data_IF_863011159700
#
_entry.id   IF_863011159700
#
_cell.length_a   1.000
_cell.length_b   1.000
_cell.length_c   1.000
_cell.angle_alpha   90.00
_cell.angle_beta   90.00
_cell.angle_gamma   90.00
#
_symmetry.space_group_name_H-M   'P 1'
#
loop_
_entity.id
_entity.type
_entity.pdbx_description
1 polymer ?
#
# COMPACT_ATOMS: atom_id res chain seq x y z
N UNK A 1 15.10 -5.30 21.57
CA UNK A 1 16.07 -5.79 22.43
C UNK A 1 15.50 -6.73 22.90
N UNK A 2 15.95 -8.22 23.29
CA UNK A 2 15.03 -9.17 24.44
C UNK A 2 16.31 -9.37 25.46
N UNK A 3 17.71 -8.99 25.02
CA UNK A 3 18.67 -9.35 25.51
C UNK A 3 20.38 -9.03 25.36
N UNK A 4 21.06 -8.14 25.87
CA UNK A 4 21.99 -8.22 24.81
C UNK A 4 23.33 -8.56 24.40
N UNK A 5 23.35 -8.34 22.93
CA UNK A 5 23.44 -8.79 21.89
C UNK A 5 22.10 -9.45 21.05
N UNK A 6 20.84 -9.26 21.44
CA UNK A 6 20.33 -10.32 20.53
C UNK A 6 18.83 -9.43 20.37
N UNK A 7 19.42 -9.06 19.20
CA UNK A 7 18.08 -8.19 18.33
C UNK A 7 17.02 -9.34 17.76
N UNK A 8 15.63 -9.04 17.74
CA UNK A 8 14.89 -9.70 17.40
C UNK A 8 14.46 -9.01 16.68
N UNK A 9 14.37 -8.81 15.02
CA UNK A 9 13.36 -7.88 14.11
C UNK A 9 12.28 -8.51 13.60
N UNK A 10 11.23 -8.14 13.89
CA UNK A 10 10.01 -8.63 13.36
C UNK A 10 9.22 -7.62 12.03
N UNK A 11 9.84 -8.14 11.06
CA UNK A 11 9.36 -7.15 9.98
C UNK A 11 8.10 -7.63 9.29
N UNK A 12 7.20 -8.52 9.74
CA UNK A 12 5.77 -8.83 9.38
C UNK A 12 5.55 -9.61 11.03
N UNK A 13 4.48 -8.35 11.25
CA UNK A 13 3.68 -8.82 13.22
C UNK A 13 2.66 -10.15 12.60
N UNK A 14 2.55 -11.12 13.04
CA UNK A 14 1.44 -12.12 12.22
C UNK A 14 0.11 -11.78 13.16
N UNK A 15 0.54 -11.59 14.46
CA UNK A 15 -0.77 -11.47 15.28
C UNK A 15 -1.86 -10.40 15.18
N UNK A 16 -1.21 -9.00 14.94
CA UNK A 16 -2.35 -8.31 14.92
C UNK A 16 -2.76 -8.15 13.56
N UNK A 17 -2.39 -8.71 12.34
CA UNK A 17 -3.47 -8.98 11.34
C UNK A 17 -3.99 -10.03 10.93
N UNK A 18 -4.05 -11.14 12.02
CA UNK A 18 -5.20 -12.24 11.94
C UNK A 18 -6.43 -11.60 12.69
N UNK A 19 -6.15 -10.65 13.52
CA UNK A 19 -7.50 -10.14 14.10
C UNK A 19 -7.82 -9.14 12.71
N UNK A 20 -7.53 -8.55 12.43
CA UNK A 20 -7.80 -7.26 10.97
C UNK A 20 -8.42 -8.55 9.74
N UNK A 21 -7.60 -10.03 9.70
CA UNK A 21 -8.46 -10.32 8.24
C UNK A 21 -9.50 -11.17 9.05
N UNK A 22 -9.87 -11.54 10.21
CA UNK A 22 -11.24 -11.90 10.95
C UNK A 22 -12.06 -11.07 10.88
N UNK A 23 -11.90 -9.57 11.10
CA UNK A 23 -12.59 -8.46 10.98
C UNK A 23 -13.03 -8.62 9.63
N UNK A 24 -12.40 -8.54 8.58
CA UNK A 24 -12.32 -8.43 7.03
C UNK A 24 -13.31 -10.00 6.70
N UNK A 25 -12.92 -10.99 6.92
CA UNK A 25 -14.12 -12.36 6.87
C UNK A 25 -15.22 -12.05 7.39
N UNK A 26 -15.60 -10.98 8.51
CA UNK A 26 -16.75 -10.93 8.92
C UNK A 26 -17.25 -9.61 8.34
N UNK A 27 -16.82 -8.95 8.18
CA UNK A 27 -17.06 -7.21 6.94
C UNK A 27 -17.69 -8.11 5.67
N UNK A 28 -17.32 -8.95 5.38
CA UNK A 28 -17.30 -9.60 3.97
C UNK A 28 -19.45 -9.81 3.74
N UNK A 29 -19.42 -10.13 5.09
CA UNK A 29 -21.51 -10.87 5.71
C UNK A 29 -22.24 -9.71 5.64
N UNK A 30 -21.36 -8.18 5.82
CA UNK A 30 -22.09 -6.84 5.46
C UNK A 30 -22.36 -6.61 4.07
N UNK A 31 -21.05 -6.96 3.23
CA UNK A 31 -21.22 -6.74 1.80
C UNK A 31 -22.52 -7.18 0.98
N UNK A 32 -22.67 -8.43 1.17
CA UNK A 32 -23.92 -9.34 0.76
C UNK A 32 -24.97 -8.56 1.05
N UNK A 33 -25.07 -7.69 2.27
CA UNK A 33 -26.74 -7.18 2.47
C UNK A 33 -27.53 -6.23 1.18
N UNK A 34 -28.96 -5.73 1.50
CA UNK A 34 -29.07 -5.07 0.43
C UNK A 34 -28.37 -3.80 0.11
N UNK A 35 -28.27 -2.99 -1.11
CA UNK A 35 -27.73 -1.89 -1.28
C UNK A 35 -28.29 -0.62 -0.61
N UNK A 36 -28.99 -0.21 -0.45
CA UNK A 36 -29.41 0.55 0.65
C UNK A 36 -29.15 1.06 1.72
N UNK A 37 -29.07 -0.46 2.40
CA UNK A 37 -28.77 -0.78 3.90
C UNK A 37 -27.43 -0.70 4.31
N UNK A 38 -26.21 -1.44 3.23
CA UNK A 38 -25.16 -1.52 2.83
C UNK A 38 -24.07 -0.66 2.88
N UNK A 39 -24.75 0.35 2.15
CA UNK A 39 -24.24 1.74 1.56
C UNK A 39 -24.12 2.48 2.63
N UNK A 40 -25.48 2.85 3.55
CA UNK A 40 -25.13 3.27 4.82
C UNK A 40 -24.61 3.09 6.05
N UNK A 41 -24.18 1.48 6.23
CA UNK A 41 -23.51 0.99 7.24
C UNK A 41 -22.30 1.72 6.98
N UNK A 42 -21.59 1.51 5.81
CA UNK A 42 -20.60 1.31 5.23
C UNK A 42 -20.20 3.10 5.28
N UNK A 43 -21.09 4.08 5.35
CA UNK A 43 -20.71 5.78 5.27
C UNK A 43 -21.15 5.79 7.08
N UNK A 44 -21.23 5.26 7.95
CA UNK A 44 -21.50 5.53 9.08
C UNK A 44 -20.02 4.90 9.72
N UNK A 45 -19.90 3.62 9.31
CA UNK A 45 -18.69 3.13 10.21
C UNK A 45 -17.37 3.56 9.10
N UNK A 46 -17.28 3.73 8.55
CA UNK A 46 -15.97 4.54 7.73
C UNK A 46 -16.26 6.36 8.20
N UNK A 47 -17.27 6.86 8.42
CA UNK A 47 -17.08 8.18 9.27
C UNK A 47 -16.46 7.73 10.41
N UNK A 48 -17.36 6.97 11.47
CA UNK A 48 -16.58 6.32 12.35
C UNK A 48 -15.32 6.10 12.82
N UNK A 49 -14.77 5.39 11.80
CA UNK A 49 -13.28 5.25 12.26
C UNK A 49 -12.44 6.26 11.70
N UNK A 50 -13.01 7.13 10.81
CA UNK A 50 -11.89 8.52 10.11
C UNK A 50 -12.11 9.33 11.38
N UNK A 51 -13.08 9.51 12.37
CA UNK A 51 -13.22 10.63 13.29
C UNK A 51 -12.61 9.68 14.33
N UNK A 52 -12.72 8.60 14.99
CA UNK A 52 -11.82 7.82 15.66
C UNK A 52 -10.41 8.28 15.46
N UNK A 53 -9.50 7.84 14.58
CA UNK A 53 -8.15 8.59 13.86
C UNK A 53 -8.08 9.88 14.34
N UNK A 54 -9.02 10.67 13.77
CA UNK A 54 -8.64 11.91 14.34
C UNK A 54 -8.52 12.27 15.71
N UNK A 55 -9.63 11.66 16.47
CA UNK A 55 -9.73 12.00 18.26
C UNK A 55 -8.42 11.31 18.75
N UNK A 56 -8.03 10.16 18.18
CA UNK A 56 -7.07 9.40 18.90
C UNK A 56 -5.95 10.18 18.24
N UNK A 57 -5.19 10.12 17.42
CA UNK A 57 -4.41 10.85 16.91
C UNK A 57 -4.33 12.39 17.37
N UNK A 58 -5.50 13.38 17.92
CA UNK A 58 -5.03 15.13 17.99
C UNK A 58 -4.97 14.70 19.49
N UNK A 59 -4.57 13.93 20.52
CA UNK A 59 -4.36 13.37 21.70
C UNK A 59 -3.38 13.10 21.68
N UNK A 60 -2.45 12.73 21.02
CA UNK A 60 -1.40 11.42 20.84
C UNK A 60 -1.54 10.74 22.43
N UNK A 61 -2.49 10.76 23.13
CA UNK A 61 -2.72 9.58 24.41
C UNK A 61 -2.60 8.25 24.35
N UNK A 62 -3.24 7.72 23.14
CA UNK A 62 -3.51 6.09 22.87
C UNK A 62 -2.98 5.80 21.39
N UNK A 63 -2.64 4.41 21.27
CA UNK A 63 -2.60 3.64 20.26
C UNK A 63 -1.33 3.74 19.14
N UNK A 64 -1.01 4.75 19.22
CA UNK A 64 0.66 4.74 18.62
C UNK A 64 2.14 5.30 19.30
N UNK A 65 2.82 4.30 19.38
CA UNK A 65 4.40 4.57 20.33
C UNK A 65 4.90 5.57 19.69
N UNK A 66 4.66 6.55 18.25
CA UNK A 66 5.44 7.75 17.87
C UNK A 66 4.54 8.75 17.71
N UNK A 67 4.28 9.94 18.75
CA UNK A 67 3.55 10.96 18.94
C UNK A 67 3.75 12.25 18.02
N UNK A 68 2.54 12.46 17.38
CA UNK A 68 3.08 13.60 16.19
C UNK A 68 3.72 14.64 17.23
N UNK A 69 4.42 15.72 16.10
CA UNK A 69 4.86 17.07 16.70
C UNK A 69 4.95 17.72 16.34
N UNK A 70 4.71 19.64 16.53
CA UNK A 70 4.55 20.23 15.31
C UNK A 70 6.28 20.34 14.41
N UNK A 71 6.16 19.96 13.58
CA UNK A 71 6.98 20.58 12.08
C UNK A 71 7.49 22.30 11.75
N UNK A 72 8.40 22.22 11.43
CA UNK A 72 8.31 23.50 10.52
C UNK A 72 8.12 24.23 9.54
N UNK A 73 7.46 23.17 8.89
CA UNK A 73 6.30 23.74 7.77
C UNK A 73 4.75 22.94 8.35
N UNK A 74 3.69 23.68 7.81
CA UNK A 74 2.38 23.29 8.39
C UNK A 74 2.46 21.93 7.55
N UNK A 75 2.94 21.82 6.23
CA UNK A 75 2.65 20.55 5.86
C UNK A 75 3.82 19.57 6.30
N UNK A 76 4.91 19.65 6.94
CA UNK A 76 5.41 18.35 7.63
C UNK A 76 4.84 18.26 8.61
N UNK A 77 4.12 19.23 9.50
CA UNK A 77 3.15 19.00 10.59
C UNK A 77 1.54 18.09 10.48
N UNK A 78 1.72 18.29 9.03
CA UNK A 78 0.54 17.43 9.07
C UNK A 78 0.96 15.77 8.80
N UNK A 79 2.33 15.96 7.69
CA UNK A 79 3.27 14.26 7.68
C UNK A 79 3.18 13.62 8.78
N UNK A 80 3.84 14.60 9.79
CA UNK A 80 3.94 13.78 11.37
C UNK A 80 2.46 13.34 11.69
N UNK A 81 1.42 14.24 11.98
CA UNK A 81 0.36 13.76 12.04
C UNK A 81 -0.63 12.10 11.57
N UNK A 82 0.08 12.28 10.30
CA UNK A 82 -0.48 10.98 9.45
C UNK A 82 0.84 9.91 9.42
N UNK A 83 1.56 9.87 10.59
CA UNK A 83 3.08 9.40 10.24
C UNK A 83 2.81 8.59 11.67
N UNK A 84 1.89 7.05 11.62
CA UNK A 84 1.35 6.19 12.25
C UNK A 84 1.98 4.77 11.75
N UNK A 85 2.85 4.15 12.72
CA UNK A 85 3.18 2.75 13.06
C UNK A 85 2.43 1.59 12.16
N UNK A 86 3.26 1.52 11.25
CA UNK A 86 2.72 0.14 10.38
C UNK A 86 3.05 -0.87 10.90
N UNK A 87 4.12 -1.14 11.55
CA UNK A 87 4.29 -2.83 12.08
C UNK A 87 5.55 -2.32 13.77
N UNK A 88 4.37 -3.46 14.16
CA UNK A 88 3.46 -3.68 13.99
C UNK A 88 1.60 -2.71 13.81
N UNK A 89 0.78 -3.30 13.59
CA UNK A 89 -0.27 -1.94 12.71
C UNK A 89 -0.66 -1.34 14.25
N UNK A 90 -0.80 0.15 14.35
CA UNK A 90 -1.04 1.18 15.16
C UNK A 90 -2.48 1.08 15.11
N UNK A 91 -3.64 1.17 16.03
CA UNK A 91 -4.79 1.52 16.01
C UNK A 91 -5.25 2.69 15.61
N UNK A 92 -4.31 3.77 15.65
CA UNK A 92 -4.81 4.98 14.65
C UNK A 92 -4.13 4.67 13.13
N UNK A 93 -3.37 4.22 12.54
CA UNK A 93 -2.72 3.31 11.66
C UNK A 93 -3.99 2.66 10.65
N UNK A 94 -4.72 1.47 11.47
CA UNK A 94 -6.01 0.54 10.78
C UNK A 94 -7.18 1.77 11.04
N UNK A 95 -7.84 2.52 11.67
CA UNK A 95 -8.11 3.61 11.29
C UNK A 95 -8.07 4.56 10.18
N UNK A 96 -7.03 5.62 9.77
CA UNK A 96 -6.67 6.28 9.08
C UNK A 96 -7.09 5.47 7.92
N UNK A 97 -6.52 4.40 7.73
CA UNK A 97 -6.44 3.47 6.59
C UNK A 97 -7.80 2.85 6.18
N UNK A 98 -8.07 2.54 7.23
CA UNK A 98 -9.75 1.35 6.63
C UNK A 98 -11.02 2.35 6.65
N UNK A 99 -10.87 3.38 7.49
CA UNK A 99 -12.15 4.40 7.81
C UNK A 99 -12.08 5.37 6.34
N UNK A 100 -11.28 5.65 5.64
CA UNK A 100 -11.09 6.25 4.19
C UNK A 100 -11.73 5.21 3.00
N UNK A 101 -11.07 4.28 3.23
CA UNK A 101 -11.32 2.82 2.40
C UNK A 101 -12.90 2.45 1.73
N UNK A 102 -13.35 2.50 3.36
CA UNK A 102 -14.71 1.99 3.82
C UNK A 102 -15.65 3.26 3.22
N UNK A 103 -15.04 4.38 3.35
CA UNK A 103 -16.05 5.56 2.68
C UNK A 103 -15.88 5.49 1.34
N UNK A 104 -14.97 5.42 0.90
CA UNK A 104 -14.56 5.53 -0.36
C UNK A 104 -15.55 3.91 -1.37
N UNK A 105 -15.77 2.70 -0.82
CA UNK A 105 -16.41 1.36 -0.85
C UNK A 105 -17.77 1.69 -0.87
N UNK A 106 -18.00 2.82 0.34
CA UNK A 106 -19.99 3.57 -0.05
C UNK A 106 -19.99 4.27 -1.50
N UNK A 107 -19.38 4.96 -2.08
CA UNK A 107 -19.46 5.93 -3.04
C UNK A 107 -19.23 5.37 -4.48
N UNK A 108 -18.58 3.76 -4.25
CA UNK A 108 -18.40 2.60 -5.38
C UNK A 108 -19.50 1.63 -5.22
N UNK A 109 -20.46 1.71 -4.88
CA UNK A 109 -21.64 1.21 -4.21
C UNK A 109 -22.55 1.26 -4.79
N UNK A 110 -22.22 2.05 -6.66
CA UNK A 110 -22.53 2.17 -7.79
C UNK A 110 -21.96 1.65 -9.68
N UNK A 111 -22.93 1.82 -10.24
CA UNK A 111 -21.66 2.02 -11.45
C UNK A 111 -21.50 2.90 -11.95
N UNK A 112 -19.53 2.44 -12.00
CA UNK A 112 -19.42 4.10 -11.91
C UNK A 112 -19.20 3.86 -13.87
N UNK A 113 -19.33 3.70 -14.35
CA UNK A 113 -19.43 3.81 -15.50
C UNK A 113 -18.20 3.41 -16.32
N UNK A 114 -17.60 3.67 -17.65
CA UNK A 114 -16.55 2.80 -18.10
C UNK A 114 -15.28 3.33 -17.38
N UNK A 115 -14.90 4.31 -16.48
CA UNK A 115 -13.71 4.72 -15.93
C UNK A 115 -13.57 3.71 -14.71
N UNK A 116 -14.25 2.71 -14.53
CA UNK A 116 -14.18 1.96 -13.65
C UNK A 116 -13.63 0.27 -14.13
N UNK A 117 -13.70 0.05 -15.63
CA UNK A 117 -13.28 -0.84 -16.82
C UNK A 117 -11.34 -1.23 -16.29
N UNK A 118 -10.85 0.34 -16.50
CA UNK A 118 -9.38 -0.24 -16.12
C UNK A 118 -9.34 -0.30 -14.13
N UNK A 119 -9.57 0.02 -13.47
CA UNK A 119 -9.27 0.12 -12.09
C UNK A 119 -10.19 -1.34 -11.49
N UNK A 120 -11.13 -2.12 -12.21
CA UNK A 120 -11.96 -3.41 -12.45
C UNK A 120 -10.42 -4.44 -12.90
N UNK A 121 -9.79 -4.33 -14.08
CA UNK A 121 -8.66 -4.89 -14.53
C UNK A 121 -7.64 -5.13 -13.40
N UNK A 122 -7.08 -4.20 -12.86
CA UNK A 122 -6.47 -4.65 -11.66
C UNK A 122 -6.42 -5.43 -10.59
N UNK A 123 -8.00 -4.95 -10.03
CA UNK A 123 -8.65 -5.43 -8.56
C UNK A 123 -8.75 -7.24 -9.23
N UNK A 124 -8.66 -7.49 -10.53
CA UNK A 124 -8.86 -8.88 -10.84
C UNK A 124 -8.17 -9.65 -10.93
N UNK A 125 -6.78 -9.21 -10.72
CA UNK A 125 -5.42 -9.83 -10.62
C UNK A 125 -4.42 -8.80 -10.16
N UNK A 126 -5.06 -8.90 -8.83
CA UNK A 126 -3.41 -7.79 -8.45
C UNK A 126 -2.78 -8.64 -7.97
N UNK A 127 -2.06 -9.83 -7.47
CA UNK A 127 -1.15 -10.77 -7.57
C UNK A 127 -0.47 -10.63 -8.69
N UNK A 128 -0.80 -10.83 -9.60
CA UNK A 128 -0.03 -10.76 -11.15
C UNK A 128 0.68 -9.72 -11.51
N UNK A 129 0.03 -7.92 -11.21
CA UNK A 129 0.57 -7.40 -10.75
C UNK A 129 1.50 -7.04 -9.59
N UNK A 130 1.03 -7.79 -8.53
CA UNK A 130 2.42 -7.51 -7.53
C UNK A 130 3.40 -8.10 -7.54
N UNK A 131 3.56 -9.34 -8.66
CA UNK A 131 4.57 -10.23 -8.85
C UNK A 131 5.41 -8.77 -10.01
N UNK A 132 4.76 -8.72 -10.85
CA UNK A 132 5.21 -7.80 -12.25
C UNK A 132 6.18 -6.74 -12.11
N UNK A 133 5.60 -5.65 -11.30
CA UNK A 133 5.60 -4.25 -10.88
C UNK A 133 7.20 -4.22 -10.07
N UNK A 134 7.22 -4.97 -9.07
CA UNK A 134 8.43 -5.01 -8.83
C UNK A 134 9.88 -5.22 -9.33
N UNK A 135 9.86 -6.30 -10.01
CA UNK A 135 11.00 -6.30 -10.92
C UNK A 135 11.06 -5.41 -12.02
N UNK A 136 9.97 -4.95 -12.41
CA UNK A 136 9.76 -3.64 -13.48
C UNK A 136 10.42 -2.98 -13.11
N UNK A 137 9.63 -2.18 -11.86
CA UNK A 137 10.44 -1.18 -10.99
C UNK A 137 12.16 -1.23 -10.90
N UNK A 138 12.25 -2.19 -10.65
CA UNK A 138 13.98 -2.42 -10.07
C UNK A 138 14.50 -2.84 -11.73
N UNK A 139 14.16 -3.06 -12.62
CA UNK A 139 14.91 -3.21 -14.17
C UNK A 139 14.82 -1.92 -14.65
N UNK A 140 13.73 -1.22 -14.61
CA UNK A 140 13.90 0.58 -14.83
C UNK A 140 14.79 1.22 -14.17
N UNK A 141 15.12 0.88 -12.50
CA UNK A 141 15.78 1.77 -11.97
C UNK A 141 17.47 1.03 -12.06
N UNK A 142 17.88 -0.45 -12.58
CA UNK A 142 19.02 -0.48 -13.10
C UNK A 142 19.24 0.38 -14.03
N UNK A 143 18.37 0.39 -15.27
CA UNK A 143 18.75 0.75 -16.47
C UNK A 143 18.90 2.26 -16.18
N UNK A 144 17.83 3.07 -15.49
CA UNK A 144 18.37 4.66 -15.22
C UNK A 144 19.52 4.89 -14.67
N UNK A 145 20.19 4.23 -13.78
CA UNK A 145 21.24 3.86 -12.89
C UNK A 145 22.72 3.50 -13.89
N UNK A 146 22.37 2.98 -14.70
CA UNK A 146 23.43 2.56 -15.53
C UNK A 146 23.65 3.46 -16.75
N UNK A 147 22.51 3.92 -17.52
CA UNK A 147 22.80 5.59 -18.36
C UNK A 147 23.15 6.72 -17.67
N UNK A 148 22.92 6.61 -16.52
CA UNK A 148 23.67 7.97 -15.68
C UNK A 148 25.06 7.81 -15.07
N UNK A 149 25.22 6.97 -14.90
CA UNK A 149 26.34 6.28 -13.82
C UNK A 149 27.22 5.31 -14.46
N UNK A 150 27.32 4.85 -15.64
CA UNK A 150 28.17 3.10 -15.78
C UNK A 150 27.58 1.89 -15.47
N UNK A 151 28.53 1.43 -14.83
CA UNK A 151 28.43 0.63 -14.17
C UNK A 151 27.93 0.13 -12.95
N UNK A 152 26.35 0.55 -12.60
CA UNK A 152 25.73 0.41 -11.49
C UNK A 152 25.70 -0.47 -10.78
N UNK A 153 26.98 -0.80 -10.71
CA UNK A 153 27.06 -2.55 -9.84
C UNK A 153 26.02 -2.44 -8.34
N UNK A 154 26.08 -1.57 -7.38
CA UNK A 154 24.95 -1.35 -6.19
C UNK A 154 24.00 -1.44 -6.54
N UNK A 155 23.33 -1.37 -7.65
CA UNK A 155 21.85 -1.13 -7.90
C UNK A 155 21.06 -2.73 -7.88
N UNK A 156 22.24 -3.65 -8.26
CA UNK A 156 21.94 -5.08 -8.39
C UNK A 156 22.42 -5.99 -6.84
N UNK A 157 22.46 -5.11 -6.14
CA UNK A 157 23.12 -5.92 -4.52
C UNK A 157 22.13 -5.91 -3.80
N UNK A 158 21.26 -4.96 -4.06
CA UNK A 158 20.02 -4.35 -2.66
C UNK A 158 19.63 -3.50 -2.48
N UNK A 159 18.46 -3.03 -1.95
CA UNK A 159 18.33 -1.67 -1.32
C UNK A 159 19.62 -0.61 -0.95
N UNK A 160 19.29 1.08 -1.57
CA UNK A 160 20.40 2.10 -0.80
C UNK A 160 19.95 2.63 0.75
N UNK A 161 18.78 1.86 1.17
CA UNK A 161 19.33 2.12 2.25
C UNK A 161 19.67 1.18 3.42
N UNK A 162 19.90 0.06 2.59
CA UNK A 162 21.17 -1.51 3.66
C UNK A 162 22.12 -1.14 4.11
N UNK A 163 22.85 -0.72 4.80
CA UNK A 163 24.23 -1.05 5.32
C UNK A 163 25.02 -1.29 4.33
N UNK A 164 24.95 -2.64 4.02
CA UNK A 164 25.70 -3.34 3.70
C UNK A 164 25.69 -3.06 1.79
N UNK A 165 25.04 -2.36 1.43
CA UNK A 165 24.82 -2.00 -0.10
C UNK A 165 25.12 -0.59 -0.25
N UNK A 166 25.08 0.81 0.64
CA UNK A 166 24.72 1.50 0.12
C UNK A 166 26.13 2.37 0.26
N UNK A 167 27.19 1.53 0.28
CA UNK A 167 28.52 2.09 -0.03
C UNK A 167 28.45 1.53 -1.40
N UNK A 168 27.83 0.99 -2.15
CA UNK A 168 27.95 0.19 -3.79
C UNK A 168 27.15 1.71 -4.83
N UNK A 169 26.80 2.66 -3.70
CA UNK A 169 25.17 3.61 -4.38
C UNK A 169 26.28 4.45 -5.30
N UNK A 170 26.16 5.37 -6.25
CA UNK A 170 26.48 6.59 -6.85
C UNK A 170 26.00 7.82 -6.05
N UNK A 171 27.22 8.86 -5.64
CA UNK A 171 27.47 9.93 -5.18
C UNK A 171 26.20 10.77 -5.95
N UNK A 172 24.88 11.03 -5.26
CA UNK A 172 23.82 11.50 -6.42
C UNK A 172 23.09 10.75 -6.98
N UNK A 173 22.82 9.14 -6.18
CA UNK A 173 22.01 8.29 -6.69
C UNK A 173 20.73 8.56 -6.31
N UNK A 174 19.55 8.38 -6.74
CA UNK A 174 18.29 9.46 -6.97
C UNK A 174 17.78 10.42 -7.60
N UNK A 175 15.88 10.68 -7.78
CA UNK A 175 15.12 10.81 -8.28
C UNK A 175 14.60 11.90 -7.58
N UNK A 176 14.69 13.50 -8.05
CA UNK A 176 13.13 14.39 -7.72
C UNK A 176 11.83 13.31 -7.84
N UNK A 177 10.82 14.04 -6.88
CA UNK A 177 9.38 13.44 -6.72
C UNK A 177 8.96 13.25 -8.18
N UNK A 178 8.99 14.70 -8.99
CA UNK A 178 8.14 14.41 -10.34
C UNK A 178 8.59 13.38 -11.17
N UNK A 179 9.84 12.71 -11.33
CA UNK A 179 10.60 12.14 -11.85
C UNK A 179 9.77 10.70 -11.67
N UNK A 180 10.15 10.59 -10.53
CA UNK A 180 9.47 9.03 -9.59
C UNK A 180 8.21 8.60 -9.79
N UNK A 181 7.00 10.15 -9.52
CA UNK A 181 5.82 9.78 -10.21
C UNK A 181 5.26 9.15 -11.94
N UNK A 182 6.30 10.14 -12.70
CA UNK A 182 6.41 9.60 -13.96
C UNK A 182 6.80 8.23 -14.67
N UNK A 183 7.45 7.96 -13.70
CA UNK A 183 8.10 6.26 -13.75
C UNK A 183 6.66 5.55 -13.16
N UNK A 184 5.93 5.66 -12.27
CA UNK A 184 5.26 5.51 -11.84
C UNK A 184 4.18 5.07 -12.54
N UNK A 185 3.61 6.21 -13.15
CA UNK A 185 2.29 6.58 -14.22
C UNK A 185 3.01 5.19 -15.47
N UNK A 186 4.58 5.37 -16.15
CA UNK A 186 4.60 4.55 -17.39
C UNK A 186 3.94 2.85 -16.70
N UNK A 187 4.84 2.43 -15.14
CA UNK A 187 5.13 1.11 -14.92
C UNK A 187 3.40 0.83 -15.15
N UNK A 188 2.22 1.69 -14.55
CA UNK A 188 1.01 1.54 -14.97
C UNK A 188 0.68 0.70 -16.28
N UNK A 189 0.61 2.22 -17.08
CA UNK A 189 0.61 2.17 -18.15
C UNK A 189 0.84 0.45 -19.46
N UNK A 190 2.14 0.21 -19.02
CA UNK A 190 2.91 -0.61 -19.42
C UNK A 190 2.40 -2.14 -18.61
N UNK A 191 2.08 -1.93 -17.93
CA UNK A 191 1.56 -3.61 -16.71
C UNK A 191 -0.04 -3.71 -17.57
N UNK A 192 -0.76 -2.37 -17.80
CA UNK A 192 -2.18 -2.61 -17.99
C UNK A 192 -2.50 -3.41 -18.98
N UNK A 193 -1.75 -3.60 -20.22
CA UNK A 193 -2.25 -4.11 -20.98
C UNK A 193 -1.72 -5.94 -20.70
N UNK A 194 -1.11 -6.17 -19.87
CA UNK A 194 -0.32 -7.38 -19.24
C UNK A 194 -1.70 -7.77 -18.06
N UNK A 195 -2.34 -7.53 -17.87
CA UNK A 195 -3.56 -7.13 -16.80
C UNK A 195 -4.33 -7.64 -17.43
N UNK A 196 -5.00 -7.16 -18.20
CA UNK A 196 -5.79 -7.03 -19.00
C UNK A 196 -6.05 -8.34 -19.86
N UNK A 197 -4.89 -9.16 -20.77
CA UNK A 197 -4.71 -10.24 -20.96
C UNK A 197 -5.11 -11.40 -19.94
N UNK A 198 -4.17 -11.25 -18.83
CA UNK A 198 -4.27 -11.90 -17.84
C UNK A 198 -5.93 -12.66 -17.26
N UNK A 199 -5.86 -11.39 -17.01
CA UNK A 199 -7.73 -11.10 -16.26
C UNK A 199 -8.80 -11.67 -17.57
N UNK A 200 -8.56 -11.59 -18.83
CA UNK A 200 -9.24 -12.49 -19.70
C UNK A 200 -8.75 -14.13 -20.03
N UNK A 201 -7.46 -14.23 -19.89
CA UNK A 201 -7.06 -15.91 -19.38
C UNK A 201 -7.55 -16.43 -18.31
N UNK A 202 -7.98 -15.93 -17.20
CA UNK A 202 -8.58 -16.44 -16.23
C UNK A 202 -10.03 -16.42 -16.16
N UNK A 203 -10.57 -15.47 -16.89
CA UNK A 203 -11.95 -15.35 -17.49
C UNK A 203 -12.55 -17.36 -18.47
N UNK A 204 -11.26 -17.64 -19.30
CA UNK A 204 -11.30 -18.72 -20.47
C UNK A 204 -11.11 -19.70 -19.23
N UNK A 205 -10.16 -20.03 -18.23
CA UNK A 205 -10.02 -21.17 -18.30
C UNK A 205 -9.53 -21.65 -16.81
N UNK A 206 -10.02 -22.80 -16.43
CA UNK A 206 -10.69 -23.01 -14.70
C UNK A 206 -9.26 -24.36 -14.29
N UNK A 207 -7.83 -23.27 -14.61
CA UNK A 207 -7.28 -24.37 -13.98
C UNK A 207 -6.58 -23.89 -12.85
N UNK A 208 -6.47 -25.22 -11.98
CA UNK A 208 -6.26 -24.94 -10.17
C UNK A 208 -5.48 -24.16 -10.02
N UNK A 209 -4.28 -23.29 -10.61
CA UNK A 209 -3.01 -22.53 -10.48
C UNK A 209 -3.92 -21.29 -10.48
N UNK A 210 -4.31 -21.06 -11.27
CA UNK A 210 -5.52 -19.54 -11.87
C UNK A 210 -5.85 -18.83 -11.21
N UNK A 211 -6.46 -20.00 -9.94
CA UNK A 211 -7.60 -19.65 -8.94
C UNK A 211 -6.42 -18.51 -7.44
N UNK A 212 -5.79 -19.23 -7.99
CA UNK A 212 -4.46 -18.39 -6.76
C UNK A 212 -4.18 -16.52 -7.05
N UNK A 213 -3.68 -16.68 -8.41
CA UNK A 213 -3.14 -15.65 -9.59
C UNK A 213 -4.25 -14.27 -9.73
#
# INVERSE_FOLDING_TARGET
QIAPHYMFFIAYPLIPWVGVMAAGYAFGKLLQRDRPERRRILLWLGLGLTAAFIVIRATNAYGDPQPWSKQTTPLFTLFSFLNCTKYPPSLPYLCMTLGPAILVLSFFDRELGPWSKPIIVFGRVPLFYYLLHLPLIHGIAILLASLRHGAAGGVWLGPPWDPATAAAYPQNYGYGLGVVYAIWILVILLLYPLCRWFANLKQRRRDAWLSYF
#
